data_IF_967569067917
#
_entry.id   IF_967569067917
#
_cell.length_a   1.000
_cell.length_b   1.000
_cell.length_c   1.000
_cell.angle_alpha   90.00
_cell.angle_beta   90.00
_cell.angle_gamma   90.00
#
_symmetry.space_group_name_H-M   'P 1'
#
loop_
_entity.id
_entity.type
_entity.pdbx_description
1 polymer ?
#
# COMPACT_ATOMS: atom_id res chain seq x y z
N UNK A 1 28.34 -7.41 5.43
CA UNK A 1 28.14 -7.06 4.33
C UNK A 1 28.75 -8.31 3.65
N UNK A 2 29.76 -9.04 4.05
CA UNK A 2 30.72 -9.97 3.42
C UNK A 2 30.60 -11.37 3.93
N UNK A 3 30.09 -11.29 5.00
CA UNK A 3 29.86 -12.91 5.79
C UNK A 3 28.96 -13.72 4.98
N UNK A 4 27.87 -13.36 3.65
CA UNK A 4 27.14 -13.98 3.58
C UNK A 4 26.00 -14.80 4.45
N UNK A 5 25.46 -14.20 5.14
CA UNK A 5 24.58 -14.92 6.12
C UNK A 5 23.55 -14.01 6.51
N UNK A 6 22.84 -13.39 5.83
CA UNK A 6 22.08 -12.14 5.45
C UNK A 6 21.02 -11.40 4.16
N UNK A 7 20.02 -11.91 4.27
CA UNK A 7 19.87 -11.55 2.81
C UNK A 7 19.09 -9.69 2.68
N UNK A 8 18.87 -9.48 3.92
CA UNK A 8 18.19 -7.84 3.92
C UNK A 8 18.46 -7.43 5.13
N UNK A 9 18.49 -6.02 5.39
CA UNK A 9 18.33 -5.26 6.85
C UNK A 9 17.29 -4.64 6.65
N UNK A 10 16.83 -4.40 8.50
CA UNK A 10 15.48 -3.82 8.23
C UNK A 10 16.45 -2.03 9.51
N UNK A 11 16.70 -1.47 8.42
CA UNK A 11 16.76 -0.07 8.89
C UNK A 11 15.54 0.98 9.63
N UNK A 12 15.62 1.23 10.89
CA UNK A 12 14.33 1.66 12.07
C UNK A 12 14.88 2.90 12.60
N UNK A 13 14.64 4.39 11.64
CA UNK A 13 15.49 5.64 11.49
C UNK A 13 14.01 6.88 10.94
N UNK A 14 14.21 7.83 11.19
CA UNK A 14 13.73 8.60 10.12
C UNK A 14 14.35 9.85 9.73
N UNK A 15 15.85 9.65 9.78
CA UNK A 15 17.04 10.32 9.59
C UNK A 15 17.51 9.97 8.73
N UNK A 16 17.71 11.15 7.22
CA UNK A 16 17.98 11.52 6.51
C UNK A 16 19.72 10.99 5.91
N UNK A 17 20.52 10.62 7.08
CA UNK A 17 21.89 10.73 7.08
C UNK A 17 21.84 8.89 6.64
N UNK A 18 20.64 8.35 6.95
CA UNK A 18 20.58 6.56 6.78
C UNK A 18 20.58 6.30 5.22
N UNK A 19 20.15 7.62 4.46
CA UNK A 19 19.83 7.09 2.82
C UNK A 19 21.03 6.66 2.36
N UNK A 20 22.54 7.07 2.41
CA UNK A 20 23.63 6.50 1.81
C UNK A 20 23.55 5.20 2.00
N UNK A 21 23.26 4.52 3.26
CA UNK A 21 23.45 3.77 3.58
C UNK A 21 22.68 2.54 2.92
N UNK A 22 21.03 3.06 3.52
CA UNK A 22 19.99 2.18 3.24
C UNK A 22 20.64 2.03 0.66
N UNK A 23 20.69 2.60 0.24
CA UNK A 23 21.38 2.63 -1.25
C UNK A 23 22.73 2.02 -1.23
N UNK A 24 23.51 2.24 -0.24
CA UNK A 24 24.62 0.97 -0.69
C UNK A 24 24.06 -0.64 -0.42
N UNK A 25 23.64 -0.82 0.27
CA UNK A 25 22.81 -2.30 0.91
C UNK A 25 22.41 -2.70 -0.24
N UNK A 26 21.27 -1.98 -0.95
CA UNK A 26 20.63 -2.08 -1.91
C UNK A 26 21.53 -2.13 -3.50
N UNK A 27 21.99 -1.14 -3.35
CA UNK A 27 23.22 -1.83 -4.56
C UNK A 27 24.10 -2.90 -4.52
N UNK A 28 24.26 -3.42 -3.15
CA UNK A 28 24.59 -4.78 -2.90
C UNK A 28 24.39 -5.69 -3.11
N UNK A 29 22.81 -5.46 -3.54
CA UNK A 29 21.35 -6.82 -3.87
C UNK A 29 20.72 -6.99 -2.53
N UNK A 30 21.20 -6.04 -1.79
CA UNK A 30 20.46 -6.66 0.32
C UNK A 30 18.86 -6.26 -0.14
N UNK A 31 18.20 -6.99 0.50
CA UNK A 31 16.55 -6.20 0.72
C UNK A 31 16.92 -4.83 1.69
N UNK A 32 16.44 -3.86 1.40
CA UNK A 32 16.25 -3.05 2.41
C UNK A 32 14.76 -2.52 2.90
N UNK A 33 14.14 -2.87 3.83
CA UNK A 33 13.23 -2.40 4.96
C UNK A 33 13.45 -1.37 5.72
N UNK A 34 12.81 0.06 4.88
CA UNK A 34 12.80 0.99 5.90
C UNK A 34 12.08 1.11 6.47
N UNK A 35 11.95 2.05 8.05
CA UNK A 35 10.97 1.64 8.83
C UNK A 35 10.91 3.08 9.54
N UNK A 36 10.07 4.34 9.70
CA UNK A 36 10.32 5.76 10.15
C UNK A 36 8.74 6.11 10.55
N UNK A 37 8.81 7.42 10.78
CA UNK A 37 8.14 8.19 11.23
C UNK A 37 7.37 8.52 9.81
N UNK A 38 5.93 9.47 9.89
CA UNK A 38 5.62 9.60 8.94
C UNK A 38 6.32 11.30 8.16
N UNK A 39 7.33 11.64 9.10
CA UNK A 39 8.32 12.65 8.85
C UNK A 39 9.48 12.23 8.39
N UNK A 40 9.41 10.97 7.92
CA UNK A 40 10.64 10.80 7.33
C UNK A 40 11.22 11.44 5.99
N UNK A 41 12.20 11.97 5.83
CA UNK A 41 12.79 12.28 4.50
C UNK A 41 12.42 11.20 3.24
N UNK A 42 11.89 11.88 2.22
CA UNK A 42 11.48 11.02 0.90
C UNK A 42 12.77 10.95 0.49
N UNK A 43 14.12 11.03 0.25
CA UNK A 43 14.86 10.42 -0.22
C UNK A 43 15.33 9.35 0.47
N UNK A 44 15.49 9.12 2.03
CA UNK A 44 15.40 8.09 2.79
C UNK A 44 14.25 7.05 2.24
N UNK A 45 13.33 7.35 2.18
CA UNK A 45 11.69 6.33 1.82
C UNK A 45 12.26 5.82 0.42
N UNK A 46 13.01 6.66 -0.51
CA UNK A 46 13.25 6.09 -1.55
C UNK A 46 14.90 4.97 -2.06
N UNK A 47 15.32 5.66 -1.15
CA UNK A 47 16.72 4.41 -1.15
C UNK A 47 16.20 2.86 -1.13
N UNK A 48 15.07 2.94 0.05
CA UNK A 48 14.61 1.59 0.59
C UNK A 48 13.86 0.89 -0.49
N UNK A 49 13.99 -0.80 -0.24
CA UNK A 49 12.98 -1.51 -1.40
C UNK A 49 11.68 -1.23 -0.97
N UNK A 50 11.46 -1.07 0.71
CA UNK A 50 10.14 -0.81 1.42
C UNK A 50 10.25 0.08 2.52
N UNK A 51 8.90 0.86 2.41
CA UNK A 51 9.03 1.44 3.50
C UNK A 51 8.21 1.44 4.53
N UNK A 52 8.03 1.36 5.94
CA UNK A 52 6.47 1.54 6.62
C UNK A 52 6.82 2.95 8.08
N UNK A 53 5.12 3.09 7.60
CA UNK A 53 5.31 4.45 8.46
C UNK A 53 4.83 3.71 10.50
N UNK A 54 5.34 3.83 11.05
CA UNK A 54 5.49 3.09 12.71
C UNK A 54 4.48 4.06 13.01
N UNK A 55 4.02 5.00 13.17
CA UNK A 55 2.90 5.60 13.70
C UNK A 55 1.94 5.02 12.96
N UNK A 56 1.70 5.09 11.57
CA UNK A 56 0.25 4.62 10.65
C UNK A 56 -0.06 3.18 11.56
N UNK A 57 1.49 2.52 11.62
CA UNK A 57 1.17 0.58 12.27
C UNK A 57 0.65 0.80 13.67
N UNK A 58 1.10 1.47 14.35
CA UNK A 58 0.34 1.90 16.20
C UNK A 58 -0.63 2.54 15.81
N UNK A 59 -1.22 3.38 15.15
CA UNK A 59 -2.98 3.93 15.09
C UNK A 59 -3.95 2.80 14.21
N UNK A 60 -3.10 1.76 13.31
CA UNK A 60 -4.01 1.23 12.71
C UNK A 60 -4.37 -0.17 13.63
N UNK A 61 -3.37 -0.48 14.68
CA UNK A 61 -3.37 -1.75 15.63
C UNK A 61 -4.64 -1.13 16.58
N UNK A 62 -4.26 0.14 17.35
CA UNK A 62 -5.34 0.61 17.96
C UNK A 62 -6.93 0.91 17.47
N UNK A 63 -7.05 1.03 16.23
CA UNK A 63 -8.01 0.78 15.77
C UNK A 63 -8.54 -0.50 15.67
N UNK A 64 -7.78 -1.72 15.09
CA UNK A 64 -8.31 -2.52 15.26
C UNK A 64 -8.71 -3.57 16.27
N UNK A 65 -7.62 -3.55 17.66
CA UNK A 65 -8.37 -3.52 18.81
C UNK A 65 -9.53 -2.99 19.23
N UNK A 66 -9.71 -1.84 19.04
CA UNK A 66 -10.80 -0.91 19.55
C UNK A 66 -11.95 -1.82 18.72
N UNK A 67 -12.33 -2.53 17.64
CA UNK A 67 -13.03 -2.97 16.82
C UNK A 67 -12.91 -4.66 17.57
N UNK A 68 -12.53 -5.01 17.71
CA UNK A 68 -12.13 -6.37 18.53
C UNK A 68 -12.99 -5.97 19.92
N UNK A 69 -13.01 -5.29 20.27
CA UNK A 69 -13.36 -4.55 21.66
C UNK A 69 -14.82 -4.31 21.50
N UNK A 70 -15.29 -3.74 20.48
CA UNK A 70 -16.56 -3.27 20.24
C UNK A 70 -17.41 -4.47 19.50
N UNK A 71 -16.40 -5.75 18.87
CA UNK A 71 -17.60 -6.52 18.16
C UNK A 71 -17.58 -8.02 19.48
N UNK A 72 -16.62 -7.35 19.99
CA UNK A 72 -17.07 -8.57 21.91
C UNK A 72 -17.89 -8.02 22.32
N UNK A 73 -18.37 -6.81 22.21
CA UNK A 73 -19.51 -6.04 23.19
C UNK A 73 -20.42 -5.94 22.58
N UNK A 74 -20.84 -5.83 20.91
CA UNK A 74 -21.76 -5.73 20.19
C UNK A 74 -22.90 -6.97 20.23
N UNK A 75 -22.25 -8.35 20.38
CA UNK A 75 -22.97 -9.62 20.46
C UNK A 75 -24.01 -9.71 21.35
N UNK A 76 -23.92 -8.35 22.29
CA UNK A 76 -24.78 -8.01 23.41
C UNK A 76 -26.01 -6.98 22.93
N UNK A 77 -25.93 -6.51 22.08
CA UNK A 77 -26.50 -5.32 21.64
C UNK A 77 -26.98 -4.73 19.92
N UNK A 78 -27.90 -5.30 19.94
CA UNK A 78 -28.27 -5.10 18.04
C UNK A 78 -28.73 -3.46 18.38
N UNK A 79 -28.17 -2.10 17.08
CA UNK A 79 -28.68 -1.07 16.33
C UNK A 79 -27.71 0.03 16.56
N UNK A 80 -27.40 0.40 15.79
CA UNK A 80 -27.33 1.89 15.54
C UNK A 80 -26.27 2.18 14.71
N UNK A 81 -26.27 2.89 13.33
CA UNK A 81 -25.60 3.61 12.65
C UNK A 81 -24.79 4.15 13.03
N UNK A 82 -23.43 4.05 12.05
CA UNK A 82 -22.01 4.47 11.82
C UNK A 82 -22.12 5.67 11.30
N UNK A 83 -21.72 6.43 12.06
CA UNK A 83 -21.13 8.51 11.45
C UNK A 83 -19.47 8.10 11.37
N UNK A 84 -18.99 8.17 10.36
CA UNK A 84 -17.73 8.22 9.81
C UNK A 84 -16.87 9.82 10.29
N UNK A 85 -16.56 9.73 11.36
CA UNK A 85 -15.38 11.12 11.72
C UNK A 85 -14.56 11.00 10.93
N UNK A 86 -14.36 12.02 9.54
CA UNK A 86 -13.01 12.43 9.08
C UNK A 86 -12.22 12.91 9.91
N UNK A 87 -11.09 12.76 10.37
CA UNK A 87 -9.70 13.85 10.96
C UNK A 87 -9.06 14.28 10.02
N UNK A 88 -8.96 15.94 10.04
CA UNK A 88 -8.03 17.01 9.28
C UNK A 88 -6.43 16.62 9.15
N UNK A 89 -6.46 15.67 7.95
CA UNK A 89 -5.48 15.62 7.48
C UNK A 89 -5.06 15.99 5.63
N UNK A 90 -6.54 16.48 5.33
CA UNK A 90 -6.69 17.03 3.69
C UNK A 90 -6.17 16.98 2.75
N UNK A 91 -4.65 17.89 2.98
CA UNK A 91 -4.20 18.26 1.86
C UNK A 91 -2.64 17.27 1.61
N UNK A 92 -2.23 16.94 2.45
CA UNK A 92 -1.22 15.73 2.22
C UNK A 92 -1.77 14.55 1.78
N UNK A 93 -2.78 14.36 2.41
CA UNK A 93 -4.01 13.18 2.16
C UNK A 93 -3.86 12.74 0.22
N UNK A 94 -3.99 14.36 0.20
CA UNK A 94 -4.94 14.49 -1.66
C UNK A 94 -3.69 14.69 -2.11
N UNK A 95 -2.57 15.16 -2.37
CA UNK A 95 -1.23 14.92 -3.18
C UNK A 95 -0.79 13.71 -2.85
N UNK A 96 -0.82 12.77 -1.32
CA UNK A 96 -0.13 11.14 -2.07
C UNK A 96 -1.42 10.11 -2.92
N UNK A 97 -2.73 10.75 -2.72
CA UNK A 97 -3.93 10.13 -3.65
C UNK A 97 -3.12 10.17 -5.30
N UNK A 98 -2.95 11.63 -5.35
CA UNK A 98 -2.98 11.66 -6.57
C UNK A 98 -1.66 11.04 -7.31
N UNK A 99 -0.26 11.13 -6.38
CA UNK A 99 0.52 10.21 -6.67
C UNK A 99 0.60 8.83 -6.91
N UNK A 100 -0.52 8.14 -6.20
CA UNK A 100 -0.99 6.84 -6.20
C UNK A 100 -1.58 6.77 -7.73
N UNK A 101 -2.75 7.40 -8.03
CA UNK A 101 -3.64 7.29 -9.12
C UNK A 101 -2.91 7.67 -10.10
N UNK A 102 -1.55 8.61 -10.42
CA UNK A 102 -0.55 8.55 -11.46
C UNK A 102 0.00 7.04 -11.97
N UNK A 103 0.30 6.74 -10.42
CA UNK A 103 1.18 5.67 -10.49
C UNK A 103 0.40 4.77 -10.98
N UNK A 104 -0.62 3.97 -10.48
CA UNK A 104 -1.60 2.90 -11.06
C UNK A 104 -1.79 3.08 -12.38
N UNK A 105 -2.64 4.76 -13.15
CA UNK A 105 -2.69 4.73 -14.63
C UNK A 105 -1.47 4.60 -15.32
N UNK A 106 0.03 4.91 -14.86
CA UNK A 106 1.05 4.53 -16.09
C UNK A 106 2.04 2.51 -15.59
N UNK A 107 0.94 2.03 -14.50
CA UNK A 107 1.27 0.54 -14.59
C UNK A 107 0.38 0.19 -15.21
N UNK A 108 -1.18 0.64 -15.26
CA UNK A 108 -1.53 0.00 -16.41
C UNK A 108 -1.57 0.28 -17.88
N UNK A 109 -1.06 1.49 -17.98
CA UNK A 109 -1.12 1.51 -19.69
C UNK A 109 0.19 0.64 -19.83
N UNK A 110 1.02 0.28 -18.90
CA UNK A 110 2.66 -0.20 -19.74
C UNK A 110 2.61 -1.62 -19.10
N UNK A 111 1.34 -2.29 -18.51
CA UNK A 111 1.23 -3.92 -17.76
C UNK A 111 0.44 -4.39 -18.65
N UNK A 112 -1.03 -3.84 -18.58
CA UNK A 112 -2.44 -4.32 -19.38
C UNK A 112 -2.05 -5.07 -20.55
N UNK A 113 -2.82 -6.03 -20.32
CA UNK A 113 -3.08 -6.73 -21.84
C UNK A 113 -3.90 -6.11 -22.77
N UNK A 114 -4.61 -6.62 -23.98
CA UNK A 114 -4.80 -5.91 -25.01
C UNK A 114 -6.22 -5.22 -25.11
N UNK A 115 -6.82 -5.57 -24.08
CA UNK A 115 -8.29 -5.47 -23.53
C UNK A 115 -8.24 -4.33 -22.16
N UNK A 116 -7.10 -3.78 -22.15
CA UNK A 116 -6.51 -2.67 -20.92
C UNK A 116 -7.20 -3.72 -19.64
N UNK A 117 -6.53 -4.94 -19.36
CA UNK A 117 -6.95 -5.24 -18.23
C UNK A 117 -5.83 -5.63 -17.49
N UNK A 118 -5.66 -5.37 -15.84
CA UNK A 118 -4.01 -5.51 -15.20
C UNK A 118 -4.82 -6.84 -14.09
N UNK A 119 -3.88 -7.89 -13.78
CA UNK A 119 -4.20 -8.00 -12.70
C UNK A 119 -3.68 -7.90 -11.14
N UNK A 120 -4.67 -7.89 -10.27
CA UNK A 120 -4.69 -7.50 -9.27
C UNK A 120 -2.88 -8.16 -8.49
N UNK A 121 -2.59 -9.04 -8.53
CA UNK A 121 -1.20 -9.34 -8.58
C UNK A 121 0.20 -8.44 -8.65
N UNK A 122 0.24 -8.21 -10.06
CA UNK A 122 0.78 -7.96 -10.69
C UNK A 122 1.15 -5.71 -10.60
N UNK A 123 -0.49 -5.47 -10.37
CA UNK A 123 -0.52 -4.22 -9.96
C UNK A 123 -0.09 -3.66 -8.69
N UNK A 124 -0.30 -4.46 -7.71
CA UNK A 124 0.30 -4.44 -6.34
C UNK A 124 2.13 -4.90 -6.38
N UNK A 125 2.28 -5.46 -7.17
CA UNK A 125 4.04 -5.77 -7.30
C UNK A 125 4.45 -4.05 -8.22
N UNK A 126 4.46 -3.73 -8.91
CA UNK A 126 4.62 -2.84 -9.61
C UNK A 126 4.02 -1.70 -8.59
N UNK A 127 3.40 -1.55 -7.70
CA UNK A 127 3.21 -0.46 -7.18
C UNK A 127 4.32 -0.26 -6.04
N UNK A 128 4.44 -1.17 -5.45
CA UNK A 128 5.20 -1.63 -4.40
C UNK A 128 6.44 -1.50 -4.71
N UNK A 129 7.08 -1.28 -6.10
CA UNK A 129 8.55 -1.19 -6.73
C UNK A 129 8.83 0.04 -7.13
N UNK A 130 7.41 0.87 -7.59
CA UNK A 130 7.16 2.12 -7.66
C UNK A 130 7.27 2.81 -6.94
N UNK A 131 6.63 2.93 -5.19
CA UNK A 131 6.29 3.29 -4.39
C UNK A 131 6.89 2.54 -2.94
N UNK A 132 8.12 2.53 -2.80
CA UNK A 132 8.65 2.10 -1.58
C UNK A 132 7.57 2.40 -0.01
N UNK A 133 6.72 3.38 -0.41
CA UNK A 133 5.77 3.32 1.23
C UNK A 133 4.72 3.84 1.06
N UNK A 134 4.41 2.59 0.02
CA UNK A 134 2.24 2.24 -0.59
C UNK A 134 2.08 1.35 0.36
N UNK A 135 1.15 1.81 0.78
CA UNK A 135 0.39 0.29 1.62
C UNK A 135 -1.08 1.07 1.76
N UNK A 136 -2.11 0.08 1.52
CA UNK A 136 -3.27 0.14 1.17
C UNK A 136 -3.79 0.70 2.34
N UNK A 137 -3.72 0.17 4.11
CA UNK A 137 -3.19 0.75 5.33
C UNK A 137 -3.43 1.90 5.53
N UNK A 138 -1.90 2.63 4.69
CA UNK A 138 -2.19 3.72 4.98
C UNK A 138 -3.27 4.87 4.40
N UNK A 139 -4.31 4.76 3.79
CA UNK A 139 -5.83 5.18 3.25
C UNK A 139 -6.63 4.65 4.15
N UNK A 140 -6.69 3.82 4.91
CA UNK A 140 -7.85 3.11 5.41
C UNK A 140 -8.26 1.66 4.92
N UNK A 141 -7.64 1.18 4.37
CA UNK A 141 -7.83 -0.18 3.66
C UNK A 141 -6.94 -1.27 4.15
N UNK A 142 -7.71 -2.54 4.07
CA UNK A 142 -7.52 -3.70 4.15
C UNK A 142 -6.34 -4.46 3.40
N UNK A 143 -7.32 -4.16 2.34
CA UNK A 143 -6.84 -4.88 0.91
C UNK A 143 -7.04 -3.99 -0.11
N UNK A 144 -5.91 -4.30 -1.19
CA UNK A 144 -6.26 -3.70 -2.49
C UNK A 144 -7.02 -2.82 -3.15
N UNK A 145 -8.02 -4.07 -3.78
CA UNK A 145 -9.49 -3.67 -3.93
C UNK A 145 -10.25 -3.07 -3.49
N UNK A 146 -10.82 -3.25 -2.61
CA UNK A 146 -11.23 -2.11 -1.96
C UNK A 146 -10.97 -0.93 -2.00
N UNK A 147 -9.84 -0.57 -2.12
CA UNK A 147 -9.05 1.03 -2.09
C UNK A 147 -8.81 1.25 -3.60
N UNK A 148 -8.67 0.49 -4.11
CA UNK A 148 -8.93 0.67 -6.13
C UNK A 148 -10.36 1.05 -6.21
N UNK A 149 -11.05 0.55 -5.68
CA UNK A 149 -12.35 0.75 -6.47
C UNK A 149 -12.95 2.03 -5.38
N UNK A 150 -12.60 2.59 -4.66
CA UNK A 150 -12.64 3.74 -3.91
C UNK A 150 -12.02 4.85 -4.47
N UNK A 151 -11.13 4.49 -5.21
CA UNK A 151 -10.97 5.30 -6.44
C UNK A 151 -11.74 5.98 -7.75
N UNK A 152 -12.92 5.27 -7.65
CA UNK A 152 -13.70 5.60 -8.56
C UNK A 152 -13.47 5.45 -10.28
N UNK A 153 -12.34 5.44 -10.68
CA UNK A 153 -11.44 5.36 -11.70
C UNK A 153 -10.97 4.35 -12.66
N UNK A 154 -11.46 3.32 -11.62
CA UNK A 154 -10.93 1.98 -12.40
C UNK A 154 -12.41 0.61 -12.42
N UNK A 155 -12.14 -0.04 -13.54
CA UNK A 155 -13.23 -1.35 -13.16
C UNK A 155 -12.77 -2.65 -12.98
N UNK A 156 -13.78 -3.60 -12.11
CA UNK A 156 -12.96 -4.33 -11.19
C UNK A 156 -13.50 -5.55 -12.18
N UNK A 157 -12.93 -6.45 -13.05
CA UNK A 157 -13.27 -7.71 -13.52
C UNK A 157 -12.84 -8.87 -12.83
N UNK A 158 -13.64 -9.87 -12.49
CA UNK A 158 -13.44 -11.26 -11.98
C UNK A 158 -13.02 -12.70 -12.80
N UNK A 159 -11.88 -12.65 -13.15
CA UNK A 159 -11.29 -14.20 -14.33
C UNK A 159 -11.33 -15.39 -13.63
N UNK A 160 -11.88 -16.45 -14.27
CA UNK A 160 -11.09 -17.52 -13.83
C UNK A 160 -10.35 -18.28 -14.26
N UNK A 161 -9.24 -18.45 -13.58
CA UNK A 161 -7.80 -18.69 -13.94
C UNK A 161 -7.87 -20.11 -13.74
N UNK A 162 -7.75 -20.81 -14.48
CA UNK A 162 -7.28 -22.42 -15.11
C UNK A 162 -8.30 -23.32 -14.21
N UNK A 163 -7.94 -24.73 -14.31
CA UNK A 163 -9.13 -25.78 -13.80
C UNK A 163 -9.57 -26.14 -12.93
N UNK A 164 -8.94 -24.82 -11.83
CA UNK A 164 -9.29 -24.63 -10.40
C UNK A 164 -10.42 -24.04 -9.98
N UNK A 165 -10.99 -23.46 -10.86
CA UNK A 165 -12.21 -22.28 -10.05
C UNK A 165 -11.72 -21.41 -9.25
N UNK A 166 -10.82 -21.37 -9.37
CA UNK A 166 -9.63 -19.87 -8.53
C UNK A 166 -10.25 -18.21 -8.98
N UNK A 167 -11.10 -17.67 -8.84
CA UNK A 167 -11.16 -16.18 -9.38
C UNK A 167 -9.80 -15.37 -9.14
N UNK A 168 -9.46 -15.07 -10.28
CA UNK A 168 -8.45 -13.71 -10.40
C UNK A 168 -9.06 -12.20 -9.94
N UNK A 169 -9.02 -11.28 -10.03
CA UNK A 169 -9.48 -9.58 -9.66
C UNK A 169 -8.13 -9.19 -10.82
N UNK A 170 -8.89 -8.71 -12.25
CA UNK A 170 -8.48 -7.77 -12.50
C UNK A 170 -9.09 -5.95 -12.60
N UNK A 171 -7.91 -5.26 -13.12
CA UNK A 171 -8.26 -3.61 -13.29
C UNK A 171 -8.15 -3.68 -14.38
N UNK A 172 -9.14 -2.03 -14.60
CA UNK A 172 -8.79 -1.54 -16.35
C UNK A 172 -9.36 -0.05 -15.98
N UNK A 173 -8.80 0.89 -16.36
CA UNK A 173 -9.03 2.23 -16.51
C UNK A 173 -10.66 2.03 -17.01
N UNK A 174 -11.57 3.08 -16.21
CA UNK A 174 -12.57 2.87 -17.45
C UNK A 174 -12.56 4.14 -18.19
N UNK A 175 -13.24 4.04 -19.26
CA UNK A 175 -13.10 4.97 -20.31
C UNK A 175 -14.56 6.27 -20.05
N UNK A 176 -13.67 7.33 -19.93
CA UNK A 176 -14.44 8.55 -19.68
C UNK A 176 -15.26 8.62 -20.88
N UNK A 177 -16.61 8.50 -20.64
CA UNK A 177 -17.48 9.09 -21.67
C UNK A 177 -17.90 10.49 -21.52
#
# INVERSE_FOLDING_TARGET
>A
LYSGNVDGYCIVSSDSDFTRLAARLRESGMLVLGMGEEKTPKPFISACNQFKYLDLLYRNQQEEEKKEDLETAAEAKKAGNGNNKQNSSGSKKNKDLKRVRKAINAIIEKFSDEEGWLSSGQLGDQLGKRLPDFDVRNYGYSKLTPFIKSLGSYETGRIPTGSGGRKQIYFRMKEER
#
